data_IF_491066815609
#
_entry.id   IF_491066815609
#
_cell.length_a   1.000
_cell.length_b   1.000
_cell.length_c   1.000
_cell.angle_alpha   90.00
_cell.angle_beta   90.00
_cell.angle_gamma   90.00
#
_symmetry.space_group_name_H-M   'P 1'
#
loop_
_entity.id
_entity.type
_entity.pdbx_description
1 polymer ?
#
# COMPACT_ATOMS: atom_id res chain seq x y z
N UNK A 1 1.58 11.63 -32.72
CA UNK A 1 1.27 10.38 -32.92
C UNK A 1 0.84 9.65 -31.58
N UNK A 2 -0.76 9.69 -31.53
CA UNK A 2 -1.20 9.03 -30.72
C UNK A 2 -1.19 8.32 -29.90
N UNK A 3 -0.88 7.49 -29.58
CA UNK A 3 -0.56 5.67 -29.25
C UNK A 3 -1.54 5.20 -28.03
N UNK A 4 -2.55 5.15 -28.87
CA UNK A 4 -4.43 4.56 -28.42
C UNK A 4 -3.57 3.29 -27.63
N UNK A 5 -3.34 2.85 -26.24
CA UNK A 5 -3.73 1.63 -25.54
C UNK A 5 -4.64 0.62 -25.78
N UNK A 6 -4.53 -0.33 -26.05
CA UNK A 6 -5.59 -1.27 -26.37
C UNK A 6 -5.39 -2.01 -25.23
N UNK A 7 -6.20 -1.83 -24.46
CA UNK A 7 -6.76 -2.57 -22.88
C UNK A 7 -7.04 -4.01 -23.64
N UNK A 8 -6.53 -5.14 -22.54
CA UNK A 8 -6.88 -6.35 -22.79
C UNK A 8 -8.47 -6.54 -22.81
N UNK A 9 -8.81 -7.51 -23.46
CA UNK A 9 -10.31 -7.84 -23.84
C UNK A 9 -10.76 -8.50 -22.89
N UNK A 10 -10.37 -8.53 -21.22
CA UNK A 10 -10.98 -8.45 -20.25
C UNK A 10 -10.66 -7.85 -18.86
N UNK A 11 -10.92 -7.41 -17.95
CA UNK A 11 -10.58 -6.94 -16.68
C UNK A 11 -10.56 -7.99 -15.86
N UNK A 12 -11.46 -8.78 -15.97
CA UNK A 12 -11.26 -9.99 -15.18
C UNK A 12 -9.40 -10.61 -15.19
N UNK A 13 -8.52 -10.69 -15.81
CA UNK A 13 -7.50 -11.09 -15.80
C UNK A 13 -6.07 -10.48 -14.76
N UNK A 14 -6.64 -9.34 -14.53
CA UNK A 14 -5.85 -8.98 -13.38
C UNK A 14 -5.56 -9.62 -11.96
N UNK A 15 -3.99 -9.39 -11.68
CA UNK A 15 -3.84 -10.03 -10.45
C UNK A 15 -4.09 -9.11 -9.35
N UNK A 16 -5.44 -10.00 -8.19
CA UNK A 16 -5.91 -8.76 -7.12
C UNK A 16 -4.87 -7.79 -6.94
N UNK A 17 -3.79 -8.50 -6.29
CA UNK A 17 -3.03 -7.39 -5.95
C UNK A 17 -1.56 -6.11 -6.93
N UNK A 18 -2.49 -6.49 -8.16
CA UNK A 18 -1.74 -5.34 -9.28
C UNK A 18 -2.63 -4.36 -8.84
N UNK A 19 -4.34 -4.76 -9.07
CA UNK A 19 -5.11 -4.14 -8.72
C UNK A 19 -4.90 -3.17 -7.64
N UNK A 20 -4.81 -3.57 -6.45
CA UNK A 20 -4.42 -2.87 -4.90
C UNK A 20 -3.15 -2.04 -5.62
N UNK A 21 -2.28 -2.43 -6.46
CA UNK A 21 -1.11 -1.45 -5.64
C UNK A 21 -1.23 -0.30 -7.31
N UNK A 22 -2.06 -0.31 -8.43
CA UNK A 22 -2.23 0.21 -9.22
C UNK A 22 -3.51 1.54 -9.16
N UNK A 23 -4.35 1.41 -8.31
CA UNK A 23 -5.11 1.84 -7.30
C UNK A 23 -4.45 3.01 -6.45
N UNK A 24 -3.59 2.37 -5.75
CA UNK A 24 -2.92 2.78 -4.65
C UNK A 24 -1.87 3.82 -5.23
N UNK A 25 -1.07 3.46 -6.38
CA UNK A 25 -0.24 4.50 -6.74
C UNK A 25 -1.19 5.66 -7.50
N UNK A 26 -2.57 5.90 -7.65
CA UNK A 26 -3.07 7.09 -8.03
C UNK A 26 -3.04 8.43 -7.09
N UNK A 27 -2.91 7.42 -5.77
CA UNK A 27 -2.31 8.61 -4.48
C UNK A 27 -0.87 9.12 -4.68
N UNK A 28 0.28 8.78 -5.37
CA UNK A 28 1.20 8.97 -4.98
C UNK A 28 1.62 10.13 -5.72
N UNK A 29 1.99 11.45 -5.68
CA UNK A 29 2.24 12.36 -6.35
C UNK A 29 3.94 13.03 -6.85
N UNK A 30 4.32 13.37 -7.63
CA UNK A 30 5.27 14.51 -7.98
C UNK A 30 5.94 15.25 -6.24
N UNK A 31 7.15 14.88 -6.45
CA UNK A 31 7.52 15.40 -4.73
C UNK A 31 7.30 14.85 -4.03
N UNK A 32 6.67 13.82 -3.52
CA UNK A 32 6.43 13.39 -2.25
C UNK A 32 7.35 12.50 -1.91
N UNK A 33 8.08 12.17 -0.59
CA UNK A 33 8.48 11.40 0.08
C UNK A 33 7.54 9.95 0.91
N UNK A 34 7.70 9.24 0.33
CA UNK A 34 6.62 7.58 0.49
C UNK A 34 7.58 6.22 0.96
N UNK A 35 6.86 6.36 2.53
CA UNK A 35 7.46 4.72 2.91
C UNK A 35 6.68 3.82 1.99
N UNK A 36 7.22 2.56 1.64
CA UNK A 36 6.24 1.54 1.44
C UNK A 36 6.45 0.36 2.36
N UNK A 37 5.66 -0.22 2.87
CA UNK A 37 5.45 -1.46 3.52
C UNK A 37 6.18 -2.74 2.70
N UNK A 38 6.32 -3.90 3.46
CA UNK A 38 6.73 -5.21 3.02
C UNK A 38 6.20 -5.77 2.14
N UNK A 39 6.26 -6.39 0.92
CA UNK A 39 5.31 -7.35 0.07
C UNK A 39 4.42 -6.35 0.06
N UNK A 40 2.73 -6.42 -0.07
CA UNK A 40 2.06 -6.33 -1.25
C UNK A 40 1.87 -4.58 -1.35
N UNK A 41 2.32 -3.51 -0.62
CA UNK A 41 2.78 -2.47 -1.04
C UNK A 41 3.82 -1.65 -1.71
N UNK A 42 5.27 -2.99 -1.69
CA UNK A 42 6.33 -2.29 -2.33
C UNK A 42 6.01 -2.74 -3.77
N UNK A 43 5.04 -3.22 -4.56
CA UNK A 43 4.61 -3.40 -5.86
C UNK A 43 4.07 -1.85 -6.11
N UNK A 44 3.45 -1.52 -5.40
CA UNK A 44 3.24 0.32 -5.85
C UNK A 44 4.11 1.11 -6.60
N UNK A 45 5.74 0.91 -6.10
CA UNK A 45 6.47 1.54 -7.13
C UNK A 45 6.65 1.20 -8.68
N UNK A 46 6.23 -0.16 -8.88
CA UNK A 46 5.95 -0.64 -10.32
C UNK A 46 4.97 0.19 -11.38
N UNK A 47 4.10 0.54 -10.91
CA UNK A 47 3.16 1.57 -11.27
C UNK A 47 2.87 3.12 -11.36
N UNK A 48 4.10 3.39 -10.88
CA UNK A 48 4.42 5.08 -10.93
C UNK A 48 4.98 5.43 -12.11
N UNK A 49 5.40 4.86 -13.39
CA UNK A 49 5.72 5.37 -14.23
C UNK A 49 5.05 6.42 -14.96
N UNK A 50 5.91 7.50 -15.30
CA UNK A 50 5.64 8.95 -15.67
C UNK A 50 5.22 9.70 -14.38
N UNK A 51 5.30 9.18 -12.75
CA UNK A 51 5.33 10.65 -11.68
C UNK A 51 6.67 10.44 -11.57
N UNK A 52 7.74 11.59 -12.07
CA UNK A 52 8.61 12.05 -11.32
C UNK A 52 9.12 12.40 -10.08
N UNK A 53 9.70 12.94 -9.59
CA UNK A 53 10.76 13.17 -8.36
C UNK A 53 9.48 12.20 -6.87
N UNK A 54 9.31 11.02 -7.22
CA UNK A 54 9.10 10.70 -5.90
C UNK A 54 10.18 9.94 -5.24
N UNK A 55 10.35 10.19 -3.98
CA UNK A 55 11.72 9.76 -3.26
C UNK A 55 10.87 8.29 -1.94
N UNK A 56 11.36 7.55 -2.08
CA UNK A 56 11.46 6.17 -1.18
C UNK A 56 12.04 6.09 -0.10
N UNK A 57 11.81 6.39 1.48
CA UNK A 57 12.54 6.17 2.28
C UNK A 57 11.85 4.88 2.86
N UNK A 58 13.21 4.39 3.25
CA UNK A 58 12.84 3.25 4.20
C UNK A 58 13.50 3.29 5.62
N UNK A 59 12.50 2.46 6.75
CA UNK A 59 13.07 2.96 8.28
C UNK A 59 13.96 2.97 8.70
N UNK A 60 15.05 1.66 8.16
CA UNK A 60 16.36 2.01 8.01
C UNK A 60 17.31 2.96 7.92
N UNK A 61 17.14 3.52 7.43
CA UNK A 61 17.38 4.99 6.71
C UNK A 61 17.80 5.51 5.46
N UNK A 62 17.62 4.66 4.73
CA UNK A 62 17.28 4.76 2.75
C UNK A 62 16.43 6.05 2.45
N UNK A 63 16.97 6.69 1.92
CA UNK A 63 16.14 7.99 1.10
C UNK A 63 16.48 7.76 -0.44
N UNK A 64 15.77 7.76 -1.12
CA UNK A 64 15.41 7.86 -2.16
C UNK A 64 15.78 6.51 -3.16
N UNK A 65 15.54 5.52 -2.51
CA UNK A 65 15.49 4.03 -2.91
C UNK A 65 14.95 3.53 -4.08
N UNK A 66 15.78 3.28 -4.76
CA UNK A 66 14.73 2.96 -6.32
C UNK A 66 14.99 1.45 -6.25
N UNK A 67 14.31 0.86 -7.44
CA UNK A 67 14.01 -0.45 -7.92
C UNK A 67 15.05 -1.51 -7.27
N UNK A 68 14.85 -2.85 -7.68
CA UNK A 68 15.88 -4.00 -7.28
C UNK A 68 16.77 -4.09 -8.59
N UNK A 69 18.16 -4.07 -8.20
CA UNK A 69 19.04 -3.64 -9.05
C UNK A 69 18.89 -5.68 -9.67
N UNK A 70 19.49 -5.23 -10.95
CA UNK A 70 19.77 -6.58 -12.04
C UNK A 70 20.89 -7.84 -10.99
N UNK A 71 20.25 -8.79 -11.04
CA UNK A 71 21.20 -10.08 -10.55
C UNK A 71 22.36 -10.14 -10.82
N UNK A 72 23.10 -10.29 -9.69
CA UNK A 72 24.85 -9.96 -9.51
C UNK A 72 25.65 -7.93 -9.65
N UNK A 73 24.47 -7.62 -9.70
CA UNK A 73 24.63 -6.30 -9.07
C UNK A 73 24.06 -5.63 -7.94
N UNK A 74 23.77 -6.57 -7.28
CA UNK A 74 22.91 -6.22 -6.13
C UNK A 74 24.46 -5.66 -4.48
N UNK A 75 24.38 -4.24 -4.05
CA UNK A 75 25.14 -4.18 -2.69
C UNK A 75 24.45 -4.60 -1.88
N UNK A 76 25.72 -5.25 -1.06
CA UNK A 76 25.27 -6.38 0.19
C UNK A 76 24.74 -4.83 1.07
N UNK A 77 25.04 -4.08 1.21
CA UNK A 77 24.93 -2.94 2.28
C UNK A 77 23.80 -2.31 1.92
N UNK A 78 23.23 -2.24 0.66
CA UNK A 78 21.84 -1.21 0.32
C UNK A 78 20.97 -1.86 0.14
N UNK A 79 20.28 -1.90 1.54
CA UNK A 79 19.06 -2.89 1.21
C UNK A 79 17.60 -1.78 1.81
N UNK A 80 16.57 -2.36 1.75
CA UNK A 80 15.35 -2.06 2.30
C UNK A 80 15.28 -1.99 3.54
N UNK A 81 14.52 -1.59 4.05
CA UNK A 81 13.75 -2.17 5.64
C UNK A 81 13.39 -3.87 6.06
N UNK A 82 13.13 -4.71 4.93
CA UNK A 82 12.76 -6.04 4.44
C UNK A 82 14.03 -6.21 4.41
N UNK A 83 15.50 -5.87 4.09
CA UNK A 83 16.10 -6.79 3.94
C UNK A 83 16.10 -7.09 2.28
N UNK A 84 15.21 -6.67 1.38
CA UNK A 84 15.65 -6.73 0.06
C UNK A 84 16.78 -5.78 -0.38
N UNK A 85 17.67 -6.14 -1.30
CA UNK A 85 18.26 -5.40 -2.34
C UNK A 85 17.32 -4.23 -3.31
N UNK A 86 18.19 -3.41 -3.27
CA UNK A 86 17.30 -1.69 -3.43
C UNK A 86 18.78 -0.95 -4.61
N UNK A 87 18.12 -0.51 -5.48
CA UNK A 87 19.17 0.74 -6.19
C UNK A 87 18.97 1.93 -5.21
N UNK A 88 19.76 2.73 -5.63
CA UNK A 88 20.02 4.25 -5.13
C UNK A 88 19.86 4.93 -6.49
N UNK A 89 18.55 5.98 -6.27
CA UNK A 89 18.58 7.39 -7.66
C UNK A 89 19.57 8.38 -7.15
N UNK A 90 20.07 9.10 -8.45
CA UNK A 90 20.44 10.56 -8.15
C UNK A 90 19.85 11.31 -6.88
N UNK A 91 21.10 11.74 -5.80
CA UNK A 91 20.42 12.72 -4.82
C UNK A 91 19.97 11.53 -3.68
N UNK A 92 19.89 10.19 -3.50
CA UNK A 92 19.72 9.36 -2.57
C UNK A 92 20.64 9.67 -0.97
N UNK A 93 20.45 9.60 -0.22
CA UNK A 93 20.67 9.63 0.97
C UNK A 93 20.83 8.54 1.93
N UNK A 94 21.60 8.25 2.76
CA UNK A 94 21.35 7.42 3.76
C UNK A 94 21.56 8.36 5.36
N UNK A 95 20.76 8.00 6.14
CA UNK A 95 20.79 8.69 7.07
C UNK A 95 21.18 7.42 8.52
N UNK A 96 20.88 7.51 9.74
CA UNK A 96 20.99 6.88 10.63
C UNK A 96 19.62 6.24 11.22
N UNK A 97 19.00 5.27 11.94
CA UNK A 97 18.07 5.12 12.22
C UNK A 97 17.44 5.74 13.11
N UNK A 98 18.03 6.81 14.17
CA UNK A 98 17.37 7.71 14.81
C UNK A 98 16.84 8.93 13.89
N UNK A 99 17.55 9.45 13.28
CA UNK A 99 17.11 10.16 12.49
C UNK A 99 15.92 9.81 10.95
N UNK A 100 16.12 8.62 10.53
CA UNK A 100 15.01 8.34 10.24
C UNK A 100 13.79 7.97 10.76
N UNK A 101 13.67 7.88 11.95
CA UNK A 101 12.53 7.55 12.69
C UNK A 101 12.30 9.35 13.58
N UNK A 102 13.00 10.10 13.47
CA UNK A 102 12.38 11.41 13.85
C UNK A 102 11.63 12.00 12.29
N UNK A 103 12.61 11.62 11.74
CA UNK A 103 11.54 12.29 10.12
C UNK A 103 10.24 11.53 10.09
N UNK A 104 10.45 9.98 10.71
CA UNK A 104 8.75 9.56 10.44
C UNK A 104 7.82 10.45 11.64
N UNK A 105 8.16 10.06 12.66
CA UNK A 105 7.54 11.30 13.69
C UNK A 105 7.03 12.85 13.62
N UNK A 106 8.23 13.43 13.13
CA UNK A 106 7.84 14.38 12.88
C UNK A 106 6.71 15.10 11.73
N UNK A 107 6.12 14.23 11.05
CA UNK A 107 5.22 14.20 10.11
C UNK A 107 6.38 14.95 8.91
N UNK A 108 7.23 14.13 8.51
CA UNK A 108 7.96 14.27 7.31
C UNK A 108 7.80 13.63 5.96
N UNK A 109 6.98 12.58 6.77
CA UNK A 109 6.69 11.47 5.32
C UNK A 109 5.31 12.16 4.57
N UNK A 110 5.31 12.03 3.32
CA UNK A 110 4.29 12.59 3.21
C UNK A 110 3.22 11.05 2.75
N UNK A 111 3.79 10.22 2.62
CA UNK A 111 2.46 9.12 2.51
C UNK A 111 3.70 7.94 3.02
N UNK A 112 2.18 7.04 3.80
CA UNK A 112 2.80 5.57 4.21
C UNK A 112 2.25 4.53 3.39
N UNK A 113 2.08 3.62 2.51
CA UNK A 113 1.89 2.65 2.64
C UNK A 113 1.75 1.51 3.32
N UNK A 114 1.26 0.26 3.91
CA UNK A 114 1.40 -0.19 4.79
C UNK A 114 0.23 -1.63 4.63
N UNK A 115 0.98 -2.63 4.26
CA UNK A 115 0.09 -3.86 4.98
C UNK A 115 -0.91 -4.01 5.37
N UNK A 116 -2.48 -4.89 5.75
CA UNK A 116 -2.99 -4.64 6.54
C UNK A 116 -3.51 -6.32 6.57
N UNK A 117 -3.91 -6.74 7.94
CA UNK A 117 -4.41 -8.00 8.42
C UNK A 117 -5.38 -8.08 9.12
N UNK A 118 -5.95 -6.58 9.38
CA UNK A 118 -7.78 -6.53 10.08
C UNK A 118 -7.63 -4.98 9.90
N UNK A 119 -8.59 -4.69 9.45
CA UNK A 119 -8.74 -2.78 9.61
C UNK A 119 -10.19 -3.32 10.22
N UNK A 120 -10.31 -1.93 11.70
CA UNK A 120 -12.03 -2.19 12.58
C UNK A 120 -12.86 -0.76 12.32
N UNK A 121 -13.95 -0.91 12.24
CA UNK A 121 -15.18 -0.02 11.62
C UNK A 121 -14.69 1.50 11.88
N UNK A 122 -13.62 1.75 12.56
CA UNK A 122 -13.30 3.63 12.57
C UNK A 122 -12.03 3.65 11.98
N UNK A 123 -11.72 2.53 11.11
CA UNK A 123 -10.12 2.84 10.39
C UNK A 123 -9.11 2.28 11.34
N UNK A 124 -9.05 1.67 12.39
CA UNK A 124 -7.72 1.44 13.47
C UNK A 124 -7.33 0.26 12.33
N UNK A 125 -5.83 0.35 12.16
CA UNK A 125 -5.35 -0.82 11.49
C UNK A 125 -4.47 -2.49 12.65
N UNK A 126 -4.88 -3.74 12.38
CA UNK A 126 -3.87 -4.44 12.65
C UNK A 126 -3.34 -4.95 11.86
N UNK A 127 -1.69 -5.02 12.21
CA UNK A 127 -0.62 -5.41 11.26
C UNK A 127 0.63 -6.15 11.37
N UNK A 128 0.45 -6.26 12.75
CA UNK A 128 1.92 -7.23 12.60
C UNK A 128 2.02 -7.96 13.92
N UNK A 129 0.75 -9.29 14.15
CA UNK A 129 0.84 -10.19 14.87
C UNK A 129 0.05 -11.42 14.43
N UNK A 130 -0.10 -12.19 14.49
CA UNK A 130 -1.28 -13.30 14.29
C UNK A 130 -1.13 -14.21 16.36
N UNK A 131 -1.73 -14.03 17.02
CA UNK A 131 -1.26 -14.79 18.08
C UNK A 131 -1.20 -16.34 17.57
N UNK A 132 0.23 -17.21 18.32
CA UNK A 132 0.26 -18.04 18.19
C UNK A 132 1.13 -18.81 17.24
N UNK A 133 1.08 -17.50 16.07
CA UNK A 133 2.38 -17.69 15.06
C UNK A 133 3.29 -16.79 15.55
N UNK A 134 4.77 -17.45 15.01
CA UNK A 134 5.54 -16.38 14.76
C UNK A 134 5.38 -15.03 14.35
N UNK A 135 5.80 -14.37 15.36
CA UNK A 135 5.93 -12.44 15.21
C UNK A 135 7.05 -12.15 15.01
N UNK A 136 7.54 -11.85 13.53
CA UNK A 136 9.00 -11.33 13.16
C UNK A 136 9.24 -10.03 14.01
N UNK A 137 8.39 -9.14 14.73
CA UNK A 137 8.30 -7.85 15.07
C UNK A 137 7.65 -6.77 14.71
N UNK A 138 7.02 -5.50 15.57
CA UNK A 138 6.50 -4.74 14.85
C UNK A 138 7.19 -3.70 13.34
N UNK A 139 8.01 -3.93 13.49
CA UNK A 139 9.00 -2.55 12.92
C UNK A 139 8.53 -1.55 13.09
N UNK A 140 8.59 -0.46 12.05
CA UNK A 140 8.06 0.78 12.23
C UNK A 140 6.96 1.33 11.99
N UNK A 141 5.97 0.23 12.21
CA UNK A 141 4.42 0.16 11.84
C UNK A 141 3.91 1.05 12.50
N UNK A 142 3.86 1.15 13.42
CA UNK A 142 3.22 1.94 15.07
C UNK A 142 3.49 3.52 14.98
N UNK A 143 4.62 3.76 14.38
CA UNK A 143 5.64 5.23 14.32
C UNK A 143 4.76 5.78 12.96
N UNK A 144 5.42 4.91 11.83
CA UNK A 144 4.81 4.86 10.42
C UNK A 144 3.21 5.41 10.65
N UNK A 145 2.38 4.58 11.45
CA UNK A 145 0.81 5.50 11.53
C UNK A 145 0.97 6.46 12.45
N UNK A 146 1.27 6.58 13.12
CA UNK A 146 1.62 8.04 14.02
C UNK A 146 2.23 8.79 13.32
N UNK A 147 3.25 8.75 12.58
CA UNK A 147 3.68 10.02 12.39
C UNK A 147 3.50 10.60 10.67
N UNK A 148 3.04 9.74 10.03
CA UNK A 148 3.01 10.07 8.34
C UNK A 148 1.69 10.49 8.07
N UNK A 149 2.20 11.81 7.39
CA UNK A 149 0.71 12.99 6.99
C UNK A 149 -0.61 11.87 6.72
N UNK A 150 -0.17 11.11 5.38
CA UNK A 150 -1.02 10.35 4.78
C UNK A 150 -0.83 8.48 5.24
N UNK A 151 -1.67 7.86 5.99
CA UNK A 151 -1.71 6.71 6.13
C UNK A 151 -2.75 5.45 4.79
N UNK A 152 -2.15 4.88 4.27
CA UNK A 152 -3.46 3.85 3.12
C UNK A 152 -2.61 2.65 3.34
N UNK A 153 -3.78 2.10 3.64
CA UNK A 153 -3.62 0.55 3.88
C UNK A 153 -3.46 0.29 2.34
N UNK A 154 -2.84 -1.24 2.10
CA UNK A 154 -3.15 -2.08 0.65
C UNK A 154 -3.29 -3.43 1.00
N UNK A 155 -4.26 -3.75 1.25
CA UNK A 155 -4.79 -5.26 1.68
C UNK A 155 -5.60 -5.93 0.90
N UNK A 156 -5.49 -7.53 0.82
CA UNK A 156 -6.80 -8.07 0.50
C UNK A 156 -7.66 -7.96 0.86
N UNK A 157 -9.50 -7.74 0.11
CA UNK A 157 -10.49 -7.17 0.92
C UNK A 157 -10.75 -8.73 1.95
N UNK A 158 -10.48 -9.85 1.53
CA UNK A 158 -10.57 -11.32 2.71
C UNK A 158 -9.53 -12.04 2.86
N UNK A 159 -9.50 -12.93 3.93
CA UNK A 159 -8.58 -14.04 3.51
C UNK A 159 -8.85 -14.97 3.77
N UNK A 160 -8.67 -16.25 3.41
CA UNK A 160 -9.53 -17.66 3.18
C UNK A 160 -11.44 -17.50 2.68
N UNK A 161 -12.08 -16.49 1.93
CA UNK A 161 -12.98 -16.23 2.38
C UNK A 161 -13.42 -15.21 3.53
N UNK A 162 -12.87 -15.19 4.64
CA UNK A 162 -13.07 -14.35 5.32
C UNK A 162 -13.10 -12.59 5.92
N UNK A 163 -13.99 -11.76 5.68
CA UNK A 163 -13.83 -10.71 5.85
C UNK A 163 -12.64 -9.68 6.85
N UNK A 164 -11.31 -8.91 6.57
CA UNK A 164 -10.24 -8.67 7.02
C UNK A 164 -11.08 -6.60 6.87
N UNK A 165 -12.16 -6.45 6.77
CA UNK A 165 -12.74 -5.14 7.55
C UNK A 165 -13.58 -5.39 8.43
N UNK A 166 -13.55 -5.08 9.47
CA UNK A 166 -14.62 -5.74 10.84
C UNK A 166 -15.34 -4.72 11.48
N UNK A 167 -15.88 -5.59 12.15
CA UNK A 167 -16.27 -4.33 13.04
C UNK A 167 -15.67 -3.79 14.05
N UNK A 168 -14.58 -4.97 14.48
CA UNK A 168 -13.85 -4.96 15.73
C UNK A 168 -12.80 -5.95 15.67
N UNK A 169 -11.39 -5.19 15.40
CA UNK A 169 -10.42 -6.57 15.10
C UNK A 169 -10.69 -7.21 16.04
N UNK A 170 -10.18 -8.36 15.48
CA UNK A 170 -9.70 -9.88 16.60
C UNK A 170 -8.47 -9.72 16.93
N UNK A 171 -7.59 -9.06 16.23
CA UNK A 171 -6.08 -8.87 16.56
C UNK A 171 -5.29 -7.44 17.49
N UNK A 172 -4.17 -7.54 17.75
CA UNK A 172 -4.19 -6.11 18.50
C UNK A 172 -3.66 -5.20 17.15
N UNK A 173 -4.24 -4.28 17.88
CA UNK A 173 -3.98 -2.92 16.96
C UNK A 173 -2.35 -2.90 16.85
N UNK A 174 -2.51 -1.89 15.87
CA UNK A 174 -1.20 -1.08 15.58
C UNK A 174 -0.36 0.10 15.81
N UNK A 175 -1.73 0.47 16.07
CA UNK A 175 -1.61 1.83 16.59
C UNK A 175 -3.14 2.34 17.23
N UNK A 176 -3.71 3.63 17.93
CA UNK A 176 -4.72 4.46 17.84
C UNK A 176 -5.37 5.33 17.06
N UNK A 177 -3.80 5.44 16.06
CA UNK A 177 -4.49 6.67 14.68
C UNK A 177 -5.21 5.73 13.71
N UNK A 178 -6.46 6.01 13.35
CA UNK A 178 -7.07 5.85 12.17
C UNK A 178 -6.20 5.82 11.13
N UNK A 179 -6.31 5.28 9.95
CA UNK A 179 -5.78 5.01 8.70
C UNK A 179 -6.40 6.29 7.83
N UNK A 180 -6.17 6.41 7.02
CA UNK A 180 -6.49 7.89 5.97
C UNK A 180 -6.86 7.29 4.50
N UNK A 181 -7.06 5.62 4.72
CA UNK A 181 -6.93 5.37 3.24
C UNK A 181 -7.36 3.78 3.45
N UNK A 182 -8.40 2.51 3.40
CA UNK A 182 -8.14 1.38 2.73
C UNK A 182 -8.23 0.69 1.83
N UNK A 183 -7.66 0.61 0.44
CA UNK A 183 -7.63 0.12 -0.81
C UNK A 183 -7.40 -1.35 -0.93
N UNK A 184 -8.49 -2.36 -1.11
CA UNK A 184 -8.43 -3.18 -1.74
C UNK A 184 -8.61 -3.74 -2.59
N UNK A 185 -8.94 -5.23 -3.21
CA UNK A 185 -9.40 -5.49 -4.81
C UNK A 185 -10.37 -5.19 -4.96
N UNK A 186 -11.62 -5.16 -4.36
CA UNK A 186 -12.75 -5.01 -3.80
C UNK A 186 -13.43 -3.11 -4.11
N UNK A 187 -12.72 -2.80 -3.07
CA UNK A 187 -12.90 -1.46 -3.06
C UNK A 187 -12.07 -0.41 -2.03
N UNK A 188 -12.36 0.48 -2.21
CA UNK A 188 -11.62 1.96 -1.98
C UNK A 188 -12.50 2.39 -0.84
N UNK A 189 -12.13 2.29 0.45
CA UNK A 189 -12.78 2.63 1.78
C UNK A 189 -12.24 3.90 2.65
N UNK A 190 -13.20 4.48 2.72
CA UNK A 190 -11.92 6.03 3.53
C UNK A 190 -12.95 6.31 5.00
N UNK A 191 -11.86 6.28 5.98
CA UNK A 191 -12.25 6.53 7.14
C UNK A 191 -12.57 7.88 7.70
N UNK A 192 -13.79 7.79 8.30
CA UNK A 192 -14.39 9.06 8.54
C UNK A 192 -14.99 9.08 10.26
N UNK A 193 -15.44 10.55 10.66
CA UNK A 193 -15.79 10.29 12.09
C UNK A 193 -17.34 9.34 12.09
N UNK A 194 -17.79 9.58 10.72
CA UNK A 194 -19.15 8.88 10.91
C UNK A 194 -19.16 7.20 10.64
N UNK A 195 -17.57 7.02 10.32
CA UNK A 195 -17.68 5.46 9.87
C UNK A 195 -16.99 5.17 8.71
N UNK A 196 -16.86 4.05 8.22
CA UNK A 196 -16.13 3.72 6.82
C UNK A 196 -16.93 4.07 5.94
N UNK A 197 -16.43 5.14 4.87
CA UNK A 197 -17.18 5.46 3.66
C UNK A 197 -16.78 4.67 2.48
N UNK A 198 -17.74 3.95 1.97
CA UNK A 198 -17.61 3.39 0.55
C UNK A 198 -17.33 4.52 -0.60
N UNK A 199 -15.83 4.54 -1.17
CA UNK A 199 -15.69 5.53 -2.18
C UNK A 199 -15.78 5.09 -3.66
N UNK A 200 -15.16 4.02 -4.06
CA UNK A 200 -15.35 3.47 -5.11
C UNK A 200 -15.12 2.02 -4.79
N UNK A 201 -15.63 1.16 -6.06
CA UNK A 201 -15.72 -0.64 -6.44
C UNK A 201 -14.65 -1.12 -6.97
N UNK A 202 -13.80 -2.11 -7.17
CA UNK A 202 -13.15 -2.92 -7.64
C UNK A 202 -13.79 -2.97 -9.39
N UNK A 203 -12.77 -3.39 -9.86
CA UNK A 203 -12.92 -3.74 -11.30
C UNK A 203 -13.79 -5.21 -11.67
N UNK A 204 -15.41 -4.65 -12.02
CA UNK A 204 -16.15 -6.22 -11.71
C UNK A 204 -17.17 -5.80 -10.69
N UNK A 205 -16.80 -5.34 -9.80
CA UNK A 205 -17.48 -5.66 -8.43
C UNK A 205 -18.73 -4.67 -8.57
N UNK A 206 -19.52 -4.54 -7.52
CA UNK A 206 -20.68 -4.40 -7.57
C UNK A 206 -20.88 -4.10 -5.44
N UNK A 207 -21.53 -2.86 -5.61
CA UNK A 207 -21.69 -2.19 -3.99
C UNK A 207 -22.10 -3.74 -3.02
N UNK A 208 -23.24 -4.12 -3.99
CA UNK A 208 -23.44 -5.78 -2.93
C UNK A 208 -22.55 -6.94 -2.85
N UNK A 209 -21.78 -6.68 -3.70
CA UNK A 209 -20.60 -7.80 -3.53
C UNK A 209 -19.82 -7.31 -2.64
N UNK A 210 -19.34 -6.41 -2.43
CA UNK A 210 -18.42 -5.29 -1.09
C UNK A 210 -18.95 -5.28 -0.20
N UNK A 211 -20.32 -5.23 -0.02
CA UNK A 211 -21.00 -5.21 1.74
C UNK A 211 -20.68 -6.76 2.15
N UNK A 212 -21.78 -7.65 1.09
CA UNK A 212 -21.31 -9.20 1.36
C UNK A 212 -20.28 -9.60 1.69
N UNK A 213 -18.91 -8.92 1.54
CA UNK A 213 -17.58 -9.66 1.63
C UNK A 213 -16.83 -8.44 2.56
N UNK A 214 -17.65 -7.59 3.62
CA UNK A 214 -17.01 -6.42 5.04
C UNK A 214 -18.17 -6.89 5.92
N UNK A 215 -17.38 -6.93 7.24
CA UNK A 215 -17.67 -7.72 8.38
C UNK A 215 -18.65 -6.21 8.93
N UNK A 216 -17.63 -5.19 8.92
CA UNK A 216 -18.13 -3.74 9.17
C UNK A 216 -19.15 -3.05 8.31
N UNK A 217 -20.11 -2.00 9.26
CA UNK A 217 -21.25 -1.16 8.55
C UNK A 217 -20.15 -0.63 7.49
N UNK A 218 -20.41 -0.07 6.07
CA UNK A 218 -20.33 0.79 5.54
C UNK A 218 -21.01 2.05 5.24
N UNK A 219 -20.88 3.21 5.15
CA UNK A 219 -21.54 4.64 4.86
C UNK A 219 -21.63 4.65 2.99
N UNK A 220 -22.43 4.69 2.48
CA UNK A 220 -22.23 5.25 1.13
C UNK A 220 -23.50 6.43 0.67
N UNK A 221 -22.41 7.21 0.70
CA UNK A 221 -22.89 8.88 0.57
C UNK A 221 -23.47 8.95 -1.02
N UNK A 222 -22.86 8.53 -2.23
CA UNK A 222 -22.84 8.07 -3.68
C UNK A 222 -22.98 6.97 -4.00
N UNK A 223 -23.62 7.02 -5.49
CA UNK A 223 -23.19 5.39 -5.88
C UNK A 223 -21.85 5.60 -5.70
N UNK A 224 -20.84 4.32 -5.97
CA UNK A 224 -19.20 4.52 -5.91
C UNK A 224 -18.83 4.26 -7.21
N UNK A 225 -18.11 5.04 -7.84
CA UNK A 225 -17.55 4.90 -8.86
C UNK A 225 -16.98 3.60 -9.20
N UNK A 226 -16.45 2.45 -10.44
CA UNK A 226 -15.75 2.08 -10.34
C UNK A 226 -13.96 2.61 -10.32
N UNK A 227 -13.19 1.55 -9.58
CA UNK A 227 -11.69 2.41 -9.56
C UNK A 227 -11.09 2.61 -10.39
N UNK A 228 -10.44 3.91 -10.49
CA UNK A 228 -9.33 4.23 -11.90
C UNK A 228 -8.30 3.60 -11.02
N UNK A 229 -7.69 3.14 -12.03
CA UNK A 229 -6.34 2.44 -12.51
C UNK A 229 -5.28 2.93 -12.98
N UNK A 230 -3.92 3.26 -12.39
CA UNK A 230 -2.60 3.34 -12.89
C UNK A 230 -2.20 2.58 -13.55
N UNK A 231 -2.56 2.25 -15.03
CA UNK A 231 -2.05 1.25 -15.64
C UNK A 231 -0.63 1.72 -16.47
N UNK A 232 0.44 0.21 -16.21
CA UNK A 232 1.67 0.44 -16.73
C UNK A 232 1.54 0.80 -18.27
N UNK A 233 2.54 1.67 -19.07
CA UNK A 233 2.44 1.36 -20.47
C UNK A 233 2.76 -0.10 -20.50
N UNK A 234 2.10 -0.60 -21.57
CA UNK A 234 2.71 -2.07 -22.13
C UNK A 234 3.79 -2.13 -22.91
N UNK A 235 4.68 -2.97 -21.85
CA UNK A 235 6.10 -2.84 -22.66
C UNK A 235 7.28 -3.32 -21.16
N UNK A 236 6.61 -3.76 -20.35
CA UNK A 236 7.46 -3.68 -18.77
C UNK A 236 7.27 -4.75 -18.10
N UNK A 237 5.74 -5.90 -18.51
CA UNK A 237 6.03 -6.58 -17.94
C UNK A 237 6.91 -8.36 -18.47
N UNK A 238 8.46 -8.28 -18.11
CA UNK A 238 8.56 -9.83 -18.29
C UNK A 238 8.71 -10.32 -16.74
N UNK A 239 7.74 -11.02 -16.75
CA UNK A 239 8.17 -12.02 -15.92
C UNK A 239 9.54 -12.67 -15.20
N UNK A 240 9.89 -12.30 -13.96
CA UNK A 240 11.01 -13.05 -13.67
C UNK A 240 10.00 -14.39 -12.65
N UNK A 241 10.55 -15.31 -13.48
CA UNK A 241 9.73 -16.70 -12.91
C UNK A 241 10.31 -16.83 -11.20
N UNK A 242 9.57 -17.24 -10.11
CA UNK A 242 9.87 -17.26 -8.92
C UNK A 242 10.53 -18.69 -8.59
N UNK A 243 11.20 -18.35 -7.62
CA UNK A 243 11.97 -19.70 -7.34
C UNK A 243 10.85 -20.89 -6.65
#
# INVERSE_FOLDING_TARGET
MTITLELPASKSSFNPKDIIAARVAEEVRSGMLVNLGIGLPSRVAGFLAGVEDVFFQAENGGIGLGARPPEGMEDPFLTDAGGGFVSAVPGAASIDSAISFALIRGGHLDMTVLGGLEVESDGRLANWTVPGKMVPGMGGAMDLVAGARRVVVAMTHTAKGKPKIKETCSLPLTALRRVDLIVTEMAVIEPSDAGLILREVGPGQTVETVLAATDASLLIDEEPPEMSLRLLPIGIAKESPAP
#
